data_IF_340125494029
#
_entry.id   IF_340125494029
#
_cell.length_a   1.000
_cell.length_b   1.000
_cell.length_c   1.000
_cell.angle_alpha   90.00
_cell.angle_beta   90.00
_cell.angle_gamma   90.00
#
_symmetry.space_group_name_H-M   'P 1'
#
loop_
_entity.id
_entity.type
_entity.pdbx_description
1 polymer ?
#
# COMPACT_ATOMS: atom_id res chain seq x y z
N UNK A 1 -3.35 -54.78 -19.12
CA UNK A 1 -4.02 -53.90 -18.00
C UNK A 1 -4.78 -54.74 -16.90
N UNK A 2 -4.23 -53.21 -15.46
CA UNK A 2 -4.41 -54.05 -14.67
C UNK A 2 -5.88 -53.56 -13.93
N UNK A 3 -6.39 -55.11 -13.58
CA UNK A 3 -8.14 -54.93 -13.20
C UNK A 3 -7.99 -54.36 -11.98
N UNK A 4 -9.01 -52.88 -11.91
CA UNK A 4 -9.11 -52.07 -10.69
C UNK A 4 -10.67 -53.12 -9.94
N UNK A 5 -10.59 -53.22 -8.67
CA UNK A 5 -11.74 -53.10 -7.88
C UNK A 5 -12.05 -52.30 -7.13
N UNK A 6 -14.10 -51.98 -6.26
CA UNK A 6 -13.81 -50.97 -5.58
C UNK A 6 -13.39 -51.29 -4.01
N UNK A 7 -13.40 -50.21 -3.63
CA UNK A 7 -12.46 -50.39 -2.30
C UNK A 7 -13.78 -51.04 -1.28
N UNK A 8 -13.15 -51.43 -0.08
CA UNK A 8 -14.14 -51.97 1.25
C UNK A 8 -14.02 -51.02 1.88
N UNK A 9 -14.93 -51.05 2.20
CA UNK A 9 -15.55 -49.41 3.26
C UNK A 9 -15.34 -50.00 4.27
N UNK A 10 -15.94 -51.34 4.80
CA UNK A 10 -16.50 -51.82 6.13
C UNK A 10 -14.92 -52.14 6.80
N UNK A 11 -13.68 -51.59 6.53
CA UNK A 11 -12.42 -50.95 6.88
C UNK A 11 -12.34 -49.75 7.84
N UNK A 12 -13.16 -48.71 7.33
CA UNK A 12 -13.06 -47.43 7.70
C UNK A 12 -13.33 -47.51 9.37
N UNK A 13 -12.46 -46.62 10.24
CA UNK A 13 -11.97 -46.37 11.45
C UNK A 13 -12.75 -45.14 11.78
N UNK A 14 -13.60 -44.80 12.45
CA UNK A 14 -14.71 -43.57 13.01
C UNK A 14 -14.29 -43.31 14.53
N UNK A 15 -14.36 -42.69 15.05
CA UNK A 15 -14.38 -42.13 16.30
C UNK A 15 -15.10 -40.51 16.90
N UNK A 16 -15.46 -40.95 18.13
CA UNK A 16 -16.14 -40.16 19.13
C UNK A 16 -15.94 -38.78 18.63
N UNK A 17 -16.97 -37.46 18.08
CA UNK A 17 -16.75 -36.47 18.53
C UNK A 17 -16.47 -35.75 19.52
N UNK A 18 -17.00 -36.56 20.91
CA UNK A 18 -16.32 -36.18 22.08
C UNK A 18 -14.80 -36.29 22.49
N UNK A 19 -14.45 -37.00 21.71
CA UNK A 19 -12.95 -37.21 21.83
C UNK A 19 -11.94 -36.78 20.84
N UNK A 20 -12.52 -35.67 19.76
CA UNK A 20 -11.99 -34.62 18.90
C UNK A 20 -11.80 -33.32 19.89
N UNK A 21 -10.53 -32.99 19.87
CA UNK A 21 -10.28 -31.24 20.52
C UNK A 21 -10.82 -30.39 19.42
N UNK A 22 -11.69 -29.75 19.96
CA UNK A 22 -12.44 -28.83 18.89
C UNK A 22 -11.85 -26.89 18.97
N UNK A 23 -12.33 -26.41 18.18
CA UNK A 23 -11.35 -25.38 17.88
C UNK A 23 -12.18 -23.97 18.14
N UNK A 24 -13.54 -24.61 17.67
CA UNK A 24 -14.66 -23.45 18.35
C UNK A 24 -15.67 -23.99 18.88
N UNK A 25 -16.11 -22.70 19.82
CA UNK A 25 -17.04 -23.16 20.66
C UNK A 25 -18.44 -21.96 20.19
N UNK A 26 -19.60 -22.16 20.95
CA UNK A 26 -20.58 -21.01 20.76
C UNK A 26 -20.42 -19.96 21.00
N UNK A 27 -19.46 -19.60 21.82
CA UNK A 27 -18.78 -18.30 22.55
C UNK A 27 -18.12 -17.75 21.70
N UNK A 28 -17.79 -18.43 20.84
CA UNK A 28 -16.90 -17.99 19.44
C UNK A 28 -17.78 -17.31 18.38
N UNK A 29 -18.80 -17.75 18.04
CA UNK A 29 -19.99 -17.38 17.25
C UNK A 29 -20.16 -15.69 16.93
N UNK A 30 -19.99 -15.29 15.64
CA UNK A 30 -20.26 -14.21 15.42
C UNK A 30 -21.71 -14.01 15.69
N UNK A 31 -22.12 -12.27 16.41
CA UNK A 31 -23.33 -11.93 16.74
C UNK A 31 -23.73 -11.20 15.39
N UNK A 32 -25.32 -11.33 14.91
CA UNK A 32 -25.63 -10.40 14.42
C UNK A 32 -25.57 -8.86 14.25
N UNK A 33 -25.03 -8.16 13.24
CA UNK A 33 -25.35 -6.92 13.53
C UNK A 33 -26.25 -6.23 13.56
N UNK A 34 -26.39 -4.94 14.64
CA UNK A 34 -27.58 -4.57 14.71
C UNK A 34 -27.87 -3.08 14.19
N UNK A 35 -28.91 -2.89 13.79
CA UNK A 35 -29.19 -1.34 12.66
C UNK A 35 -29.36 -0.57 13.65
N UNK A 36 -28.43 0.61 13.34
CA UNK A 36 -27.95 1.58 14.04
C UNK A 36 -26.69 1.41 14.94
N UNK A 37 -25.55 0.51 15.29
CA UNK A 37 -25.04 0.16 15.83
C UNK A 37 -23.46 0.88 15.39
N UNK A 38 -22.90 1.20 16.36
CA UNK A 38 -21.56 1.91 15.62
C UNK A 38 -20.63 0.66 15.23
N UNK A 39 -19.62 1.59 14.30
CA UNK A 39 -19.09 0.27 14.10
C UNK A 39 -17.88 -0.24 14.93
N UNK A 40 -17.67 0.03 15.72
CA UNK A 40 -17.23 -0.38 17.12
C UNK A 40 -17.66 -1.79 17.96
N UNK A 41 -19.09 -1.19 17.72
CA UNK A 41 -20.37 -2.71 18.22
C UNK A 41 -20.42 -3.64 17.22
N UNK A 42 -19.91 -3.00 16.03
CA UNK A 42 -20.24 -4.11 14.78
C UNK A 42 -18.44 -4.97 14.64
N UNK A 43 -17.22 -4.56 15.10
CA UNK A 43 -16.15 -4.95 15.04
C UNK A 43 -16.57 -5.70 16.06
N UNK A 44 -16.66 -5.47 17.01
CA UNK A 44 -16.83 -6.54 18.47
C UNK A 44 -17.72 -7.38 18.28
N UNK A 45 -18.65 -7.46 17.21
CA UNK A 45 -19.56 -8.79 17.11
C UNK A 45 -18.86 -9.94 15.94
N UNK A 46 -17.56 -9.59 15.43
CA UNK A 46 -17.08 -10.29 14.27
C UNK A 46 -16.64 -11.58 15.18
N UNK A 47 -16.25 -12.77 14.63
CA UNK A 47 -15.95 -13.83 15.21
C UNK A 47 -14.72 -14.15 15.51
N UNK A 48 -14.31 -14.66 16.95
CA UNK A 48 -12.52 -14.38 17.07
C UNK A 48 -11.58 -15.63 16.86
N UNK A 49 -11.79 -15.75 15.12
CA UNK A 49 -10.93 -16.97 15.20
C UNK A 49 -10.89 -16.68 13.27
N UNK A 50 -9.63 -17.31 13.04
CA UNK A 50 -9.20 -17.00 11.53
C UNK A 50 -8.61 -15.74 11.41
N UNK A 51 -9.47 -14.95 9.94
CA UNK A 51 -8.89 -13.96 9.82
C UNK A 51 -9.68 -12.59 10.36
N UNK A 52 -10.17 -12.75 11.15
CA UNK A 52 -10.79 -11.90 12.73
C UNK A 52 -9.47 -11.68 13.51
N UNK A 53 -8.64 -12.41 14.05
CA UNK A 53 -7.77 -12.53 14.49
C UNK A 53 -6.52 -12.02 13.91
N UNK A 54 -6.19 -12.40 12.64
CA UNK A 54 -5.23 -11.35 11.80
C UNK A 54 -5.57 -9.91 11.71
N UNK A 55 -6.35 -9.86 11.68
CA UNK A 55 -7.48 -8.51 11.37
C UNK A 55 -7.10 -7.81 12.95
N UNK A 56 -7.52 -8.53 14.02
CA UNK A 56 -7.11 -7.84 15.26
C UNK A 56 -5.92 -7.84 15.94
N UNK A 57 -4.49 -8.52 15.26
CA UNK A 57 -3.11 -8.91 15.10
C UNK A 57 -2.90 -7.52 15.06
N UNK A 58 -3.08 -7.15 13.27
CA UNK A 58 -2.77 -5.74 12.97
C UNK A 58 -2.90 -4.76 13.44
N UNK A 59 -4.23 -4.76 14.01
CA UNK A 59 -4.77 -3.63 14.75
C UNK A 59 -3.97 -3.28 16.21
N UNK A 60 -3.89 -4.39 16.60
CA UNK A 60 -2.79 -4.17 17.98
C UNK A 60 -1.69 -4.03 17.75
N UNK A 61 -0.89 -4.59 16.43
CA UNK A 61 0.52 -4.10 16.03
C UNK A 61 0.69 -2.95 16.05
N UNK A 62 -0.42 -2.06 15.38
CA UNK A 62 -0.16 -0.55 14.48
C UNK A 62 -0.47 -0.12 15.44
N UNK A 63 -1.38 -0.02 16.83
CA UNK A 63 -1.60 0.97 18.02
C UNK A 63 -0.32 0.47 19.04
N UNK A 64 0.05 -1.14 18.98
CA UNK A 64 1.36 -0.72 20.17
C UNK A 64 2.65 0.05 18.94
N UNK A 65 2.70 -0.04 17.93
CA UNK A 65 4.16 0.65 17.16
C UNK A 65 3.58 2.55 17.41
N UNK A 66 2.37 2.64 16.89
CA UNK A 66 2.19 4.23 17.58
C UNK A 66 2.22 4.60 18.45
N UNK A 67 1.79 3.91 19.68
CA UNK A 67 2.07 4.14 21.23
C UNK A 67 3.49 4.42 21.57
N UNK A 68 3.99 3.15 21.39
CA UNK A 68 5.53 3.29 21.46
C UNK A 68 6.30 4.18 20.86
N UNK A 69 6.17 4.93 19.64
CA UNK A 69 6.67 5.44 19.02
C UNK A 69 7.65 4.88 17.78
N UNK A 70 7.09 3.99 17.34
CA UNK A 70 7.51 2.83 16.61
C UNK A 70 7.44 3.59 15.10
N UNK A 71 8.49 3.07 13.91
CA UNK A 71 7.71 3.55 12.42
C UNK A 71 6.45 2.56 12.64
N UNK A 72 5.62 3.14 11.65
CA UNK A 72 4.29 2.13 10.83
C UNK A 72 4.40 2.65 9.39
N UNK A 73 5.05 1.70 8.31
CA UNK A 73 5.43 1.79 7.04
C UNK A 73 4.34 1.18 6.09
N UNK A 74 3.69 1.94 5.21
CA UNK A 74 3.03 1.58 4.31
C UNK A 74 3.69 1.47 3.01
N UNK A 75 3.87 0.32 2.27
CA UNK A 75 3.74 0.04 0.90
C UNK A 75 2.63 -0.44 0.07
N UNK A 76 2.61 0.59 -0.92
CA UNK A 76 1.52 0.28 -1.67
C UNK A 76 1.50 0.20 -3.14
N UNK A 77 0.94 -0.72 -3.77
CA UNK A 77 1.38 -0.67 -5.44
C UNK A 77 -0.15 0.36 -6.19
N UNK A 78 0.15 0.79 -7.35
CA UNK A 78 -0.59 1.44 -7.70
C UNK A 78 -2.24 1.25 -7.84
N UNK A 79 -2.65 0.33 -7.14
CA UNK A 79 -4.46 -0.23 -7.39
C UNK A 79 -4.91 0.36 -6.05
N UNK A 80 -4.02 0.37 -4.83
CA UNK A 80 -4.52 1.61 -4.17
C UNK A 80 -4.88 2.94 -4.07
N UNK A 81 -4.09 3.25 -4.89
CA UNK A 81 -4.23 4.93 -5.60
C UNK A 81 -5.32 4.84 -6.41
N UNK A 82 -5.72 4.22 -7.32
CA UNK A 82 -6.35 3.89 -8.62
C UNK A 82 -7.97 3.58 -7.75
N UNK A 83 -8.04 2.76 -7.10
CA UNK A 83 -9.49 2.92 -6.41
C UNK A 83 -10.09 4.13 -5.49
N UNK A 84 -9.08 4.82 -5.31
CA UNK A 84 -9.16 6.50 -5.29
C UNK A 84 -9.44 5.91 -3.09
N UNK A 85 -8.25 5.50 -2.52
CA UNK A 85 -7.99 5.67 -1.29
C UNK A 85 -7.23 6.80 -0.53
N UNK A 86 -6.45 7.20 -1.69
CA UNK A 86 -6.05 8.40 -0.78
C UNK A 86 -6.29 9.14 0.12
N UNK A 87 -8.08 8.95 0.31
CA UNK A 87 -8.13 10.24 0.74
C UNK A 87 -8.24 9.62 2.85
N UNK A 88 -8.11 8.52 2.88
CA UNK A 88 -7.82 7.49 3.94
C UNK A 88 -6.49 7.52 4.40
N UNK A 89 -5.59 7.24 3.62
CA UNK A 89 -4.00 7.38 3.54
C UNK A 89 -3.71 8.73 4.14
N UNK A 90 -4.40 9.64 3.33
CA UNK A 90 -3.77 11.44 3.86
C UNK A 90 -4.16 11.45 5.18
N UNK A 91 -5.20 10.31 5.82
CA UNK A 91 -5.91 10.81 7.09
C UNK A 91 -4.87 10.22 8.45
N UNK A 92 -4.69 8.91 7.89
CA UNK A 92 -3.44 8.44 8.44
C UNK A 92 -1.97 9.22 8.55
N UNK A 93 -1.57 9.95 7.77
CA UNK A 93 -0.82 10.94 7.24
C UNK A 93 -0.52 11.26 8.51
N UNK A 94 -1.61 12.30 8.57
CA UNK A 94 -2.05 13.59 9.06
C UNK A 94 -2.15 12.88 10.54
N UNK A 95 -1.81 11.78 10.91
CA UNK A 95 -1.60 11.13 12.54
C UNK A 95 -0.66 10.43 12.55
N UNK A 96 0.53 11.00 11.28
CA UNK A 96 1.85 10.36 11.34
C UNK A 96 1.97 8.89 10.89
N UNK A 97 1.32 8.52 9.64
CA UNK A 97 1.77 6.80 9.41
C UNK A 97 2.03 7.47 7.91
N UNK A 98 3.34 6.51 7.44
CA UNK A 98 4.32 7.03 6.37
C UNK A 98 3.62 6.59 5.13
N UNK A 99 3.47 6.75 3.63
CA UNK A 99 3.00 6.45 2.49
C UNK A 99 3.22 7.43 0.93
N UNK A 100 2.77 6.56 -0.37
CA UNK A 100 3.33 7.18 -1.28
C UNK A 100 1.95 7.27 -2.46
N UNK A 101 2.20 8.47 -3.25
CA UNK A 101 1.79 8.56 -4.64
C UNK A 101 1.78 10.25 -5.52
N UNK A 102 1.43 9.92 -6.44
CA UNK A 102 1.92 11.33 -7.63
C UNK A 102 1.00 11.72 -8.69
N UNK A 103 -0.01 10.88 -9.54
CA UNK A 103 -1.03 11.33 -10.50
C UNK A 103 -2.22 11.77 -9.93
N UNK A 104 -3.04 11.53 -8.76
CA UNK A 104 -4.25 11.62 -8.41
C UNK A 104 -4.12 13.51 -7.97
N UNK A 105 -2.98 13.58 -7.59
CA UNK A 105 -2.52 15.12 -7.51
C UNK A 105 -2.35 15.93 -9.06
N UNK A 106 -2.62 15.75 -10.09
CA UNK A 106 -2.46 16.39 -11.15
C UNK A 106 -3.37 16.24 -11.96
N UNK A 107 -4.28 15.50 -11.80
CA UNK A 107 -5.56 15.31 -13.19
C UNK A 107 -6.87 14.94 -11.85
N UNK A 108 -6.87 14.56 -10.39
CA UNK A 108 -8.06 14.53 -10.03
C UNK A 108 -8.88 12.99 -10.35
N UNK A 109 -7.82 12.30 -11.31
CA UNK A 109 -9.01 10.97 -11.26
C UNK A 109 -7.75 10.15 -11.69
N UNK A 110 -7.87 9.38 -11.46
CA UNK A 110 -6.98 7.81 -12.01
C UNK A 110 -7.96 6.81 -12.51
N UNK A 111 -7.36 5.81 -13.32
CA UNK A 111 -7.62 4.96 -14.21
C UNK A 111 -8.13 5.03 -15.69
N UNK A 112 -7.23 4.69 -16.55
CA UNK A 112 -6.75 4.31 -18.04
C UNK A 112 -7.78 2.77 -18.19
N UNK A 113 -7.93 2.22 -18.91
CA UNK A 113 -8.91 0.72 -19.56
C UNK A 113 -7.60 -0.20 -19.76
N UNK A 114 -6.70 -0.95 -18.81
CA UNK A 114 -5.49 -1.59 -18.57
C UNK A 114 -5.30 -2.26 -19.86
N UNK A 115 -6.37 -2.76 -20.79
CA UNK A 115 -6.59 -3.65 -21.86
C UNK A 115 -6.75 -2.88 -23.24
N UNK A 116 -7.17 -1.85 -22.94
CA UNK A 116 -7.20 -0.97 -24.23
C UNK A 116 -6.03 -0.03 -24.57
N UNK A 117 -5.52 0.06 -23.41
CA UNK A 117 -3.86 1.19 -23.33
C UNK A 117 -3.12 -0.01 -23.38
N UNK A 118 -2.70 -1.60 -23.15
CA UNK A 118 -1.66 -2.29 -23.69
C UNK A 118 -1.67 -2.68 -24.90
N UNK A 119 -3.06 -2.58 -26.23
CA UNK A 119 -3.25 -2.95 -26.73
C UNK A 119 -2.44 -1.86 -28.10
N UNK A 120 -2.80 -0.93 -27.47
CA UNK A 120 -2.16 0.20 -28.35
C UNK A 120 -0.45 0.77 -27.55
N UNK A 121 -0.35 0.59 -26.84
CA UNK A 121 1.01 1.27 -26.54
C UNK A 121 0.88 1.98 -25.34
N UNK A 122 -0.20 2.91 -25.22
CA UNK A 122 -0.25 4.13 -24.37
C UNK A 122 -0.84 4.09 -23.02
N UNK A 123 -1.11 2.93 -22.91
CA UNK A 123 -1.09 2.80 -21.14
C UNK A 123 0.29 3.39 -20.22
N UNK A 124 0.17 4.21 -19.19
CA UNK A 124 0.87 4.97 -18.90
C UNK A 124 1.41 6.37 -19.50
N UNK A 125 0.81 6.60 -20.85
CA UNK A 125 1.70 7.34 -21.44
C UNK A 125 1.13 8.79 -21.59
N UNK A 126 0.88 9.62 -20.28
CA UNK A 126 0.42 10.78 -19.83
C UNK A 126 1.51 11.65 -19.83
N UNK A 127 2.07 12.20 -21.51
CA UNK A 127 2.64 13.18 -21.43
C UNK A 127 2.94 14.59 -20.19
N UNK A 128 1.83 15.17 -20.04
CA UNK A 128 2.10 15.66 -18.76
C UNK A 128 2.69 15.31 -17.25
N UNK A 129 2.22 13.90 -17.27
CA UNK A 129 2.55 13.07 -16.02
C UNK A 129 4.52 12.92 -16.06
N UNK A 130 4.75 11.95 -17.38
CA UNK A 130 5.72 11.94 -17.74
C UNK A 130 6.50 13.01 -17.28
N UNK A 131 6.44 14.15 -17.88
CA UNK A 131 7.21 15.34 -18.16
C UNK A 131 7.66 15.99 -16.87
N UNK A 132 6.50 16.44 -16.19
CA UNK A 132 6.41 17.16 -14.67
C UNK A 132 6.83 15.86 -13.91
N UNK A 133 7.08 14.75 -13.62
CA UNK A 133 8.05 13.33 -13.11
C UNK A 133 9.33 13.95 -13.23
N UNK A 134 9.34 13.47 -14.59
CA UNK A 134 11.14 13.47 -14.70
C UNK A 134 11.99 14.76 -14.38
N UNK A 135 10.79 16.08 -14.97
CA UNK A 135 11.82 17.57 -14.24
C UNK A 135 11.84 17.59 -13.05
N UNK A 136 11.05 17.00 -12.08
CA UNK A 136 11.21 17.03 -10.60
C UNK A 136 12.92 16.32 -10.18
N UNK A 137 13.39 15.56 -10.81
CA UNK A 137 14.19 14.81 -10.78
C UNK A 137 15.56 15.34 -10.86
N UNK A 138 15.97 16.54 -11.96
CA UNK A 138 16.89 16.35 -12.34
C UNK A 138 18.02 17.50 -11.99
N UNK A 139 17.84 18.31 -10.72
CA UNK A 139 18.59 19.29 -10.38
C UNK A 139 18.66 19.23 -8.94
N UNK A 140 17.36 18.75 -8.15
CA UNK A 140 17.82 18.99 -6.61
C UNK A 140 18.56 17.61 -5.82
N UNK A 141 18.44 16.53 -6.70
CA UNK A 141 18.96 15.41 -6.05
C UNK A 141 20.67 15.38 -5.80
N UNK A 142 21.89 16.26 -6.27
CA UNK A 142 22.87 16.38 -6.40
C UNK A 142 23.32 17.51 -5.11
N UNK A 143 22.19 17.94 -5.11
CA UNK A 143 22.75 19.27 -3.65
C UNK A 143 22.00 18.93 -2.05
N UNK A 144 20.95 18.58 -2.39
CA UNK A 144 20.01 18.02 -1.49
C UNK A 144 19.23 16.75 -1.54
N UNK A 145 20.07 15.42 -1.54
CA UNK A 145 19.26 13.89 -2.32
C UNK A 145 18.30 13.65 -0.83
N UNK A 146 16.64 14.14 -1.14
CA UNK A 146 15.71 13.61 -0.34
C UNK A 146 15.00 12.75 -0.82
N UNK A 147 15.23 12.23 -2.53
CA UNK A 147 14.49 11.42 -2.93
C UNK A 147 13.22 11.85 -3.91
N UNK A 148 13.32 10.73 -4.69
CA UNK A 148 11.85 11.31 -5.88
C UNK A 148 10.67 11.38 -5.20
N UNK A 149 10.51 10.49 -4.14
CA UNK A 149 9.09 11.05 -3.53
C UNK A 149 8.54 11.99 -3.01
N UNK A 150 9.85 12.96 -2.50
CA UNK A 150 10.17 14.18 -1.63
C UNK A 150 9.75 15.56 -2.73
N UNK A 151 10.75 14.96 -3.90
CA UNK A 151 10.43 15.70 -5.03
C UNK A 151 10.00 15.70 -5.99
N UNK A 152 9.06 14.95 -6.03
CA UNK A 152 7.48 14.75 -6.50
C UNK A 152 7.06 15.49 -6.01
N UNK A 153 6.49 15.11 -4.67
CA UNK A 153 5.49 16.14 -3.76
C UNK A 153 5.83 17.54 -3.92
N UNK A 154 6.88 18.00 -3.81
CA UNK A 154 7.41 19.51 -3.68
C UNK A 154 7.00 20.14 -5.19
N UNK A 155 7.20 19.69 -6.31
CA UNK A 155 6.86 19.58 -7.96
C UNK A 155 5.34 20.06 -7.83
N UNK A 156 4.63 19.47 -6.99
CA UNK A 156 3.35 19.52 -7.19
C UNK A 156 2.57 20.55 -6.00
N UNK A 157 3.55 20.75 -5.20
CA UNK A 157 3.50 22.31 -4.42
C UNK A 157 3.09 23.70 -5.05
N UNK A 158 4.73 23.20 -6.06
CA UNK A 158 5.47 24.03 -6.29
C UNK A 158 4.71 24.87 -7.62
N UNK A 159 3.83 23.95 -8.37
CA UNK A 159 3.53 23.82 -9.40
C UNK A 159 1.54 24.37 -9.10
N UNK A 160 1.57 24.43 -7.75
CA UNK A 160 -0.22 24.43 -7.33
C UNK A 160 -0.94 23.99 -8.30
N UNK A 161 -1.23 22.64 -7.98
CA UNK A 161 -1.78 21.16 -8.60
C UNK A 161 -2.76 21.12 -7.91
N UNK A 162 -4.27 21.31 -8.77
CA UNK A 162 -5.28 21.65 -7.86
C UNK A 162 -6.20 20.89 -7.42
N UNK A 163 -5.48 20.05 -7.08
CA UNK A 163 -5.76 19.12 -6.14
C UNK A 163 -4.79 18.29 -5.37
N UNK A 164 -3.83 18.67 -4.82
CA UNK A 164 -2.45 18.47 -4.37
C UNK A 164 -2.86 17.86 -2.79
N UNK A 165 -3.95 18.58 -2.15
CA UNK A 165 -5.19 17.95 -1.26
C UNK A 165 -5.48 16.54 -1.29
N UNK A 166 -5.43 16.11 -2.37
CA UNK A 166 -5.29 14.65 -2.34
C UNK A 166 -4.14 13.22 -2.73
N UNK A 167 -3.44 14.80 -2.57
CA UNK A 167 -1.71 13.86 -2.99
C UNK A 167 -0.90 13.13 -2.05
N UNK A 168 -0.62 11.83 -1.78
CA UNK A 168 0.61 11.45 -0.62
C UNK A 168 1.53 12.12 -0.88
N UNK A 169 1.92 12.46 -2.19
CA UNK A 169 3.58 12.66 -2.25
C UNK A 169 3.44 14.16 -2.00
N UNK A 170 2.50 14.96 -2.03
CA UNK A 170 2.31 16.44 -1.64
C UNK A 170 2.13 16.51 -0.21
N UNK A 171 1.10 15.95 0.29
CA UNK A 171 1.07 15.61 1.67
C UNK A 171 1.99 15.40 2.52
N UNK A 172 3.34 14.49 1.97
CA UNK A 172 4.42 13.91 2.46
C UNK A 172 5.31 14.98 2.07
N UNK A 173 5.78 15.61 1.90
CA UNK A 173 6.62 16.78 1.68
C UNK A 173 5.92 18.25 2.81
N UNK A 174 4.64 18.15 2.64
CA UNK A 174 4.36 19.24 3.68
C UNK A 174 4.31 18.68 5.08
N UNK A 175 4.36 17.50 5.17
CA UNK A 175 4.47 17.15 6.56
C UNK A 175 6.02 16.21 7.23
N UNK A 176 6.88 17.03 5.88
CA UNK A 176 8.01 16.48 6.40
C UNK A 176 8.35 15.00 6.81
N UNK A 177 7.37 14.25 5.71
CA UNK A 177 7.25 12.96 5.92
C UNK A 177 7.78 11.88 5.27
N UNK A 178 8.80 11.14 5.41
CA UNK A 178 9.50 10.33 4.44
C UNK A 178 8.66 9.36 3.44
N UNK A 179 8.80 9.84 1.96
CA UNK A 179 7.86 9.02 0.90
C UNK A 179 8.77 8.53 0.15
N UNK A 180 8.71 7.55 -0.41
CA UNK A 180 9.75 7.25 -1.52
C UNK A 180 9.12 6.29 -2.28
N UNK A 181 9.74 6.91 -3.92
CA UNK A 181 9.22 6.05 -5.39
C UNK A 181 9.89 5.08 -5.57
N UNK A 182 9.98 3.37 -5.70
CA UNK A 182 10.82 2.71 -5.90
C UNK A 182 10.79 2.23 -7.50
N UNK A 183 11.56 2.76 -8.40
CA UNK A 183 11.48 2.79 -10.28
C UNK A 183 11.60 1.65 -10.50
N UNK A 184 11.23 0.61 -10.97
CA UNK A 184 11.75 -0.83 -11.64
C UNK A 184 12.03 -0.51 -13.15
N UNK A 185 13.23 -0.35 -13.29
CA UNK A 185 13.82 -0.10 -15.12
C UNK A 185 12.95 -1.41 -15.91
N UNK A 186 12.38 -1.12 -17.11
CA UNK A 186 11.58 -2.40 -17.59
C UNK A 186 10.84 -2.88 -17.12
N UNK A 187 10.11 -2.37 -15.98
CA UNK A 187 8.31 -2.72 -15.92
C UNK A 187 7.64 -1.16 -15.80
N UNK A 188 8.31 -0.18 -15.43
CA UNK A 188 7.52 1.20 -14.98
C UNK A 188 7.14 2.21 -16.31
N UNK A 189 6.16 3.04 -16.05
CA UNK A 189 5.81 3.41 -17.76
C UNK A 189 7.14 4.75 -17.77
N UNK A 190 7.22 5.13 -16.42
CA UNK A 190 7.63 6.47 -16.53
C UNK A 190 9.10 6.70 -17.11
N UNK A 191 9.92 5.72 -17.43
CA UNK A 191 11.78 5.73 -18.20
C UNK A 191 11.44 5.65 -19.08
N UNK A 192 9.80 4.94 -20.32
CA UNK A 192 9.26 5.33 -21.52
C UNK A 192 9.41 6.91 -21.82
N UNK A 193 9.33 8.04 -21.53
CA UNK A 193 9.73 9.26 -21.32
C UNK A 193 10.32 9.28 -22.23
N UNK A 194 10.44 10.65 -23.47
CA UNK A 194 11.53 11.01 -24.20
C UNK A 194 12.48 12.26 -23.43
N UNK A 195 11.76 12.77 -22.09
CA UNK A 195 12.35 13.69 -20.92
C UNK A 195 12.95 12.83 -20.16
N UNK A 196 13.33 11.15 -20.15
CA UNK A 196 14.20 10.65 -18.61
C UNK A 196 15.58 11.40 -18.77
N UNK A 197 16.11 11.94 -17.80
CA UNK A 197 17.11 11.91 -16.95
C UNK A 197 17.30 10.46 -16.77
N UNK A 198 18.25 9.16 -17.67
CA UNK A 198 18.48 8.13 -16.58
C UNK A 198 19.35 8.21 -15.37
N UNK A 199 20.48 8.87 -15.11
CA UNK A 199 21.23 9.38 -14.25
C UNK A 199 20.57 9.86 -12.93
N UNK A 200 19.15 10.86 -13.53
CA UNK A 200 18.60 11.72 -12.34
C UNK A 200 17.80 10.54 -12.10
N UNK A 201 17.27 9.75 -12.81
CA UNK A 201 15.97 8.30 -12.44
C UNK A 201 16.43 7.88 -11.26
N UNK A 202 17.93 7.02 -11.77
CA UNK A 202 18.72 6.38 -11.45
C UNK A 202 18.97 6.54 -9.55
N UNK A 203 19.35 7.74 -9.55
CA UNK A 203 19.80 9.11 -8.20
C UNK A 203 18.77 8.64 -7.48
N UNK A 204 17.65 9.44 -8.10
CA UNK A 204 16.56 9.36 -7.07
C UNK A 204 15.69 8.64 -6.31
N UNK A 205 15.72 7.14 -7.25
CA UNK A 205 15.07 5.82 -6.49
C UNK A 205 16.31 5.31 -5.83
N UNK A 206 17.86 5.58 -6.23
CA UNK A 206 18.47 4.97 -5.25
C UNK A 206 18.58 5.75 -3.56
N UNK A 207 18.50 6.92 -3.90
CA UNK A 207 17.99 8.10 -2.58
C UNK A 207 16.99 7.29 -2.02
N UNK A 208 15.78 7.35 -2.67
CA UNK A 208 14.38 6.89 -2.00
C UNK A 208 14.25 5.36 -1.33
N UNK A 209 15.69 4.36 -2.44
CA UNK A 209 15.91 2.76 -1.41
C UNK A 209 17.04 3.12 -0.29
N UNK A 210 18.26 4.05 -0.13
CA UNK A 210 18.68 4.50 1.23
C UNK A 210 17.76 4.57 2.11
N UNK A 211 16.84 6.01 1.81
CA UNK A 211 15.72 6.46 2.89
C UNK A 211 14.74 5.16 3.40
N UNK A 212 14.02 4.57 2.61
CA UNK A 212 13.52 3.27 3.09
C UNK A 212 13.75 2.38 3.66
N UNK A 213 15.64 2.23 3.46
CA UNK A 213 16.58 1.42 4.32
C UNK A 213 16.46 1.73 5.82
N UNK A 214 16.80 2.82 5.99
CA UNK A 214 16.95 3.55 6.91
C UNK A 214 15.71 3.75 8.23
N UNK A 215 14.70 3.75 7.49
CA UNK A 215 13.03 3.78 8.12
C UNK A 215 13.56 1.87 8.73
N UNK A 216 13.43 1.11 7.80
CA UNK A 216 13.62 -0.02 8.00
C UNK A 216 14.51 -0.30 9.29
N UNK A 217 15.43 -0.37 9.05
CA UNK A 217 16.88 -0.37 10.65
C UNK A 217 16.05 0.07 11.79
N UNK A 218 15.06 1.13 11.71
CA UNK A 218 14.39 1.20 13.15
C UNK A 218 12.73 0.46 13.16
N UNK A 219 12.76 -0.50 12.22
CA UNK A 219 11.72 -1.13 12.42
C UNK A 219 11.73 -2.28 13.42
N UNK A 220 12.05 -2.57 14.07
CA UNK A 220 12.19 -3.22 15.89
C UNK A 220 11.21 -2.40 16.33
N UNK A 221 10.08 -3.15 16.18
CA UNK A 221 8.32 -3.09 17.83
C UNK A 221 7.95 -2.29 16.23
N UNK A 222 8.00 -1.94 15.21
CA UNK A 222 7.10 -1.08 14.36
C UNK A 222 6.43 -2.02 13.53
N UNK A 223 5.96 -1.78 12.35
CA UNK A 223 4.83 -2.45 11.67
C UNK A 223 5.07 -2.22 10.23
N UNK A 224 5.83 -3.03 9.19
CA UNK A 224 5.65 -2.76 7.88
C UNK A 224 3.88 -3.47 7.46
N UNK A 225 3.04 -3.02 6.47
CA UNK A 225 2.14 -3.29 5.88
C UNK A 225 2.29 -3.18 4.49
N UNK A 226 1.76 -4.46 3.61
CA UNK A 226 2.15 -4.33 2.31
C UNK A 226 0.67 -4.54 1.76
N UNK A 227 -0.05 -3.41 1.18
CA UNK A 227 -1.46 -3.45 0.89
C UNK A 227 -1.54 -3.23 -0.72
N UNK A 228 -1.89 -4.16 -1.38
CA UNK A 228 -2.19 -4.47 -2.50
C UNK A 228 -2.30 -5.53 -3.22
#
# INVERSE_FOLDING_TARGET
>A
MKKYKPIDLSKIKTYSAKKRKTKVELNSFAKPAVKGSSFKKFYNSLPKFLAVNSLDEVVKAILSAHKKKRPVIIGIGAHVIKVGLNPLIIDLMKKKIVIHDFEIATLGRTSEDVAEGLETGMFGMVEETLRDFNQSISVSEYKDPRGMGYELGERLIQMKAPHRELSILATGAELDMPVTVHVAIGTDTVHMSPHVDPEALGSATFTDFRLFSSVICDLEGGVYLNIG
#
